data_IF_237161985651
#
_entry.id   IF_237161985651
#
_cell.length_a   1.000
_cell.length_b   1.000
_cell.length_c   1.000
_cell.angle_alpha   90.00
_cell.angle_beta   90.00
_cell.angle_gamma   90.00
#
_symmetry.space_group_name_H-M   'P 1'
#
loop_
_entity.id
_entity.type
_entity.pdbx_description
1 polymer ?
#
# COMPACT_ATOMS: atom_id res chain seq x y z
N UNK A 1 -9.40 -16.73 10.47
CA UNK A 1 -8.77 -15.67 11.26
C UNK A 1 -7.63 -15.24 10.92
N UNK A 2 -6.76 -16.18 11.55
CA UNK A 2 -5.15 -16.36 11.34
C UNK A 2 -4.73 -16.26 9.94
N UNK A 3 -5.03 -16.67 8.99
CA UNK A 3 -4.61 -16.08 7.37
C UNK A 3 -5.07 -14.96 7.06
N UNK A 4 -6.40 -13.79 7.52
CA UNK A 4 -6.53 -12.97 7.18
C UNK A 4 -5.63 -12.09 7.87
N UNK A 5 -4.93 -11.99 9.18
CA UNK A 5 -4.22 -11.19 10.01
C UNK A 5 -3.00 -11.18 9.00
N UNK A 6 -2.52 -12.27 8.37
CA UNK A 6 -0.97 -12.06 8.49
C UNK A 6 -1.07 -11.71 6.46
N UNK A 7 -2.36 -11.75 5.76
CA UNK A 7 -2.12 -11.05 4.62
C UNK A 7 -1.33 -9.41 4.18
N UNK A 8 -1.98 -8.61 4.65
CA UNK A 8 -1.84 -7.30 4.68
C UNK A 8 0.47 -7.39 5.30
N UNK A 9 0.35 -8.04 6.02
CA UNK A 9 1.99 -7.56 6.64
C UNK A 9 2.75 -8.28 5.69
N UNK A 10 2.13 -9.64 4.97
CA UNK A 10 2.85 -10.58 4.16
C UNK A 10 3.33 -9.50 2.69
N UNK A 11 2.57 -8.72 2.37
CA UNK A 11 2.00 -7.75 1.07
C UNK A 11 2.82 -6.89 1.04
N UNK A 12 2.48 -6.26 2.24
CA UNK A 12 3.30 -4.98 2.54
C UNK A 12 5.10 -5.08 3.04
N UNK A 13 5.29 -6.29 3.67
CA UNK A 13 6.59 -6.71 4.15
C UNK A 13 7.33 -6.90 2.46
N UNK A 14 6.62 -7.72 1.38
CA UNK A 14 7.18 -7.77 0.21
C UNK A 14 7.75 -6.86 -0.19
N UNK A 15 6.41 -5.71 -0.39
CA UNK A 15 6.60 -4.39 -1.74
C UNK A 15 8.30 -3.58 -0.55
N UNK A 16 8.02 -3.94 0.68
CA UNK A 16 9.18 -3.41 1.33
C UNK A 16 10.90 -4.10 1.08
N UNK A 17 10.65 -5.20 1.27
CA UNK A 17 11.68 -6.30 0.42
C UNK A 17 12.21 -6.03 -0.66
N UNK A 18 11.02 -5.98 -1.87
CA UNK A 18 11.48 -5.09 -3.20
C UNK A 18 11.82 -3.59 -3.11
N UNK A 19 11.56 -2.95 -2.48
CA UNK A 19 12.21 -2.01 -2.14
C UNK A 19 13.67 -1.86 -1.73
N UNK A 20 13.86 -2.30 -0.78
CA UNK A 20 15.10 -2.04 0.50
C UNK A 20 16.16 -3.21 -0.21
N UNK A 21 15.94 -4.23 -1.14
CA UNK A 21 17.35 -5.31 -1.37
C UNK A 21 17.12 -4.99 -2.08
N UNK A 22 18.43 -4.44 -3.26
CA UNK A 22 18.92 -4.28 -4.45
C UNK A 22 18.87 -5.50 -5.70
N UNK A 23 19.28 -7.09 -4.99
CA UNK A 23 19.14 -8.26 -5.86
C UNK A 23 17.94 -8.36 -6.05
N UNK A 24 16.56 -8.43 -5.24
CA UNK A 24 15.34 -8.78 -5.17
C UNK A 24 14.35 -7.71 -6.24
N UNK A 25 15.21 -6.47 -5.94
CA UNK A 25 14.35 -5.23 -7.10
C UNK A 25 15.15 -5.75 -8.58
N UNK A 26 16.20 -6.02 -8.72
CA UNK A 26 16.51 -6.28 -9.92
C UNK A 26 15.75 -7.91 -10.72
N UNK A 27 15.49 -8.56 -9.67
CA UNK A 27 15.32 -9.61 -10.23
C UNK A 27 13.92 -9.54 -10.42
N UNK A 28 12.82 -8.75 -9.53
CA UNK A 28 11.55 -8.23 -9.77
C UNK A 28 11.18 -7.38 -11.03
N UNK A 29 12.29 -6.23 -11.21
CA UNK A 29 12.15 -5.89 -12.16
C UNK A 29 12.14 -6.53 -13.79
N UNK A 30 13.20 -6.67 -14.03
CA UNK A 30 13.65 -7.86 -15.05
C UNK A 30 11.90 -9.02 -15.07
N UNK A 31 11.52 -9.43 -14.58
CA UNK A 31 10.42 -10.32 -14.24
C UNK A 31 8.97 -9.56 -14.68
N UNK A 32 8.72 -8.24 -14.63
CA UNK A 32 8.31 -7.46 -14.71
C UNK A 32 8.26 -6.69 -16.19
N UNK A 33 9.73 -6.52 -16.44
CA UNK A 33 10.02 -6.13 -18.15
C UNK A 33 9.34 -6.98 -19.18
N UNK A 34 9.71 -8.37 -18.71
CA UNK A 34 9.54 -9.51 -19.73
C UNK A 34 8.01 -9.97 -19.52
N UNK A 35 6.67 -9.44 -18.98
CA UNK A 35 6.02 -9.54 -19.20
C UNK A 35 4.92 -8.31 -19.99
N UNK A 36 4.33 -9.31 -21.24
CA UNK A 36 3.70 -7.93 -21.90
C UNK A 36 2.32 -7.79 -21.67
N UNK A 37 1.97 -8.64 -20.28
CA UNK A 37 0.42 -8.51 -19.76
C UNK A 37 0.29 -7.16 -19.32
N UNK A 38 1.48 -6.67 -18.49
CA UNK A 38 1.30 -5.72 -17.60
C UNK A 38 1.65 -4.43 -18.33
N UNK A 39 -0.48 -4.13 -18.31
CA UNK A 39 -0.72 -2.62 -19.14
C UNK A 39 -0.26 -1.48 -17.62
N UNK A 40 0.55 -0.62 -18.24
CA UNK A 40 0.08 1.21 -17.19
C UNK A 40 1.50 1.42 -16.70
N UNK A 41 1.90 2.07 -15.46
CA UNK A 41 2.34 2.83 -14.75
C UNK A 41 3.37 1.98 -14.19
N UNK A 42 2.30 1.00 -13.19
CA UNK A 42 2.57 0.52 -12.06
C UNK A 42 3.66 -1.23 -12.58
N UNK A 43 4.98 -0.48 -12.58
CA UNK A 43 6.09 -1.61 -12.70
C UNK A 43 6.88 -2.06 -11.30
N UNK A 44 6.23 -1.72 -10.08
CA UNK A 44 6.48 -1.91 -8.87
C UNK A 44 5.34 -1.78 -7.78
N UNK A 45 5.53 -3.02 -6.19
CA UNK A 45 4.28 -2.65 -5.83
C UNK A 45 4.34 -1.36 -4.69
N UNK A 46 3.34 -1.33 -4.27
CA UNK A 46 2.84 -0.23 -3.93
C UNK A 46 3.99 0.06 -2.12
N UNK A 47 4.24 0.83 -1.67
CA UNK A 47 4.87 0.87 -0.21
C UNK A 47 4.02 1.19 0.70
N UNK A 48 3.63 0.54 1.75
CA UNK A 48 2.58 0.82 2.15
C UNK A 48 3.72 2.15 3.38
N UNK A 49 2.45 3.25 3.76
CA UNK A 49 2.93 4.79 4.28
C UNK A 49 1.93 4.94 5.55
N UNK A 50 2.39 4.75 6.89
CA UNK A 50 1.92 4.81 7.89
C UNK A 50 1.00 5.99 7.93
N UNK A 51 1.05 7.28 7.45
CA UNK A 51 0.62 8.71 7.73
C UNK A 51 -0.67 8.63 6.28
N UNK A 52 -0.63 7.47 5.30
CA UNK A 52 -1.14 7.70 4.26
C UNK A 52 -2.66 6.09 4.33
N UNK A 53 -3.56 6.76 4.35
CA UNK A 53 -4.76 6.12 4.89
C UNK A 53 -5.36 4.79 4.00
N UNK A 54 -4.77 5.56 2.74
CA UNK A 54 -4.98 4.58 1.12
C UNK A 54 -4.30 3.79 0.71
N UNK A 55 -2.63 3.54 1.85
CA UNK A 55 -1.53 3.10 1.29
C UNK A 55 -1.48 1.83 1.36
N UNK A 56 -2.33 1.36 1.84
CA UNK A 56 -3.10 -0.19 2.25
C UNK A 56 -3.93 -0.64 1.37
N UNK A 57 -4.67 0.19 0.58
CA UNK A 57 -5.43 -0.30 -0.79
C UNK A 57 -4.25 -0.22 -1.64
N UNK A 58 -3.66 1.06 -1.56
CA UNK A 58 -2.41 0.51 -3.14
C UNK A 58 -1.79 -0.16 -3.10
N UNK A 59 -1.18 -0.86 -1.71
CA UNK A 59 -0.48 -1.56 -1.68
C UNK A 59 -1.26 -3.59 -2.16
N UNK A 60 -2.11 -3.35 -1.91
CA UNK A 60 -3.23 -4.97 -2.49
C UNK A 60 -3.32 -4.66 -3.74
N UNK A 61 -3.96 -3.20 -4.63
CA UNK A 61 -4.07 -3.30 -5.57
C UNK A 61 -3.28 -3.64 -6.59
N UNK A 62 -1.81 -2.93 -6.30
CA UNK A 62 -0.45 -3.11 -6.96
C UNK A 62 -0.15 -4.72 -6.54
N UNK A 63 -0.17 -5.38 -5.73
CA UNK A 63 0.17 -6.60 -5.85
C UNK A 63 -1.50 -7.52 -6.22
N UNK A 64 -2.32 -7.55 -6.93
CA UNK A 64 -3.43 -8.23 -7.54
C UNK A 64 -3.15 -7.93 -8.87
N UNK A 65 -2.71 -6.75 -9.19
CA UNK A 65 -1.93 -6.63 -10.99
C UNK A 65 -1.01 -6.73 -10.96
N UNK A 66 0.45 -7.24 -10.27
CA UNK A 66 1.58 -7.83 -10.64
C UNK A 66 1.12 -9.40 -9.77
N UNK A 67 0.55 -9.73 -9.88
CA UNK A 67 0.30 -11.86 -9.02
C UNK A 67 0.84 -11.99 -9.70
N UNK A 68 1.14 -12.74 -11.15
CA UNK A 68 1.88 -13.31 -11.68
C UNK A 68 3.71 -12.89 -11.71
N UNK A 69 4.01 -11.82 -11.56
CA UNK A 69 5.45 -11.37 -11.25
C UNK A 69 5.62 -11.17 -9.98
N UNK A 70 4.59 -11.05 -8.81
CA UNK A 70 4.96 -11.31 -7.50
C UNK A 70 5.20 -12.83 -7.27
N UNK A 71 4.45 -13.99 -7.50
CA UNK A 71 4.25 -15.14 -7.91
C UNK A 71 6.04 -15.89 -8.30
N UNK A 72 6.47 -15.23 -9.11
CA UNK A 72 7.78 -15.94 -10.25
C UNK A 72 9.15 -16.06 -9.05
N UNK A 73 9.26 -14.48 -8.97
CA UNK A 73 10.58 -15.05 -7.92
C UNK A 73 10.49 -15.82 -6.73
N UNK A 74 9.35 -16.30 -6.11
CA UNK A 74 9.34 -16.95 -5.02
C UNK A 74 9.18 -18.25 -5.12
N UNK A 75 9.93 -18.53 -6.36
CA UNK A 75 10.76 -20.42 -6.91
C UNK A 75 11.90 -19.60 -6.82
N UNK A 76 12.59 -18.85 -6.75
CA UNK A 76 13.93 -18.50 -6.55
C UNK A 76 14.31 -18.91 -4.92
N UNK A 77 14.91 -19.66 -4.61
CA UNK A 77 15.98 -19.83 -3.36
C UNK A 77 16.82 -19.17 -3.00
N UNK A 78 17.55 -18.44 -3.66
CA UNK A 78 18.45 -17.37 -3.23
C UNK A 78 17.84 -16.08 -2.85
N UNK A 79 16.77 -15.95 -3.34
CA UNK A 79 16.22 -14.98 -2.85
C UNK A 79 15.59 -14.84 -1.51
N UNK A 80 15.04 -16.01 -0.71
CA UNK A 80 14.63 -16.43 0.11
C UNK A 80 13.27 -15.20 0.95
N UNK A 81 12.38 -15.41 0.10
CA UNK A 81 10.97 -14.77 -0.25
C UNK A 81 10.08 -15.45 0.15
N UNK A 82 9.94 -16.86 0.44
CA UNK A 82 9.08 -17.86 0.98
C UNK A 82 8.08 -17.48 2.38
N UNK A 83 8.65 -16.81 3.26
CA UNK A 83 7.95 -15.83 4.21
C UNK A 83 6.97 -14.94 3.89
N UNK A 84 6.81 -14.29 2.24
CA UNK A 84 5.76 -13.71 1.74
C UNK A 84 5.06 -14.22 0.92
N UNK A 85 5.22 -15.36 0.84
CA UNK A 85 4.26 -16.31 0.07
C UNK A 85 3.10 -16.36 0.22
N UNK A 86 1.52 -15.86 -0.41
CA UNK A 86 0.86 -15.88 -0.09
C UNK A 86 -0.07 -17.47 -0.69
N UNK A 87 -0.74 -18.33 -0.25
CA UNK A 87 -1.61 -19.01 -0.33
C UNK A 87 -2.89 -18.64 -1.38
N UNK A 88 -3.62 -19.65 -2.10
CA UNK A 88 -4.84 -19.25 -3.10
C UNK A 88 -5.41 -18.47 -2.19
N UNK A 89 -6.15 -18.97 -0.96
CA UNK A 89 -7.02 -18.29 -0.39
C UNK A 89 -6.56 -16.83 0.15
N UNK A 90 -5.36 -16.66 0.33
CA UNK A 90 -5.58 -15.47 0.62
C UNK A 90 -5.34 -15.04 -0.42
N UNK A 91 -5.04 -15.04 -1.60
CA UNK A 91 -5.42 -14.22 -2.72
C UNK A 91 -6.69 -14.00 -3.03
N UNK A 92 -7.83 -14.76 -3.10
CA UNK A 92 -8.74 -14.71 -3.08
C UNK A 92 -9.95 -13.58 -1.98
N UNK A 93 -9.26 -13.47 -0.96
CA UNK A 93 -9.38 -12.72 0.39
C UNK A 93 -8.71 -11.18 -0.06
N UNK A 94 -7.48 -11.29 -0.69
CA UNK A 94 -7.09 -10.03 -1.05
C UNK A 94 -7.65 -9.10 -1.98
N UNK A 95 -8.26 -9.95 -3.28
CA UNK A 95 -9.30 -9.33 -4.30
C UNK A 95 -10.32 -8.88 -3.70
N UNK A 96 -10.97 -9.56 -2.68
CA UNK A 96 -12.44 -9.08 -1.57
C UNK A 96 -12.44 -7.96 -0.53
N UNK A 97 -10.92 -7.71 -0.16
CA UNK A 97 -10.27 -6.66 0.56
C UNK A 97 -10.50 -5.69 -0.38
N UNK A 98 -9.02 -5.94 -1.22
CA UNK A 98 -9.01 -4.57 -2.92
C UNK A 98 -10.92 -4.11 -2.58
N UNK A 99 -11.92 -4.71 -3.22
CA UNK A 99 -13.03 -4.83 -3.41
C UNK A 99 -13.97 -3.73 -2.78
N UNK A 100 -13.82 -4.18 -0.88
CA UNK A 100 -14.25 -3.77 0.22
C UNK A 100 -13.62 -2.03 0.48
N UNK A 101 -12.39 -1.89 0.12
CA UNK A 101 -11.89 -0.95 0.49
C UNK A 101 -11.72 0.25 -0.48
N UNK A 102 -12.09 -0.41 -2.14
CA UNK A 102 -12.53 0.97 -3.19
C UNK A 102 -13.38 1.09 -2.87
N UNK A 103 -14.75 0.66 -2.47
CA UNK A 103 -15.93 0.69 -2.11
C UNK A 103 -15.95 2.26 -0.67
N UNK A 104 -14.90 1.83 0.11
CA UNK A 104 -15.01 2.87 1.33
C UNK A 104 -14.16 3.95 0.65
N UNK A 105 -13.52 3.84 -0.33
CA UNK A 105 -12.71 4.99 -0.76
C UNK A 105 -13.30 5.82 -1.09
N UNK A 106 -14.13 5.32 -2.94
CA UNK A 106 -15.00 5.91 -3.50
C UNK A 106 -16.12 6.62 -2.26
N UNK A 107 -16.56 6.24 -1.02
CA UNK A 107 -17.33 6.84 -0.45
C UNK A 107 -17.03 7.76 0.55
N UNK A 108 -15.22 8.16 0.88
CA UNK A 108 -14.68 9.00 1.55
C UNK A 108 -14.82 9.94 0.75
N UNK A 109 -14.33 9.88 -0.63
CA UNK A 109 -13.71 10.87 -1.34
C UNK A 109 -15.10 11.61 -2.25
N UNK A 110 -16.63 11.20 -1.87
CA UNK A 110 -17.95 11.78 -2.53
C UNK A 110 -18.13 11.89 -1.37
N UNK A 111 -18.08 11.72 -0.05
CA UNK A 111 -18.70 12.60 1.31
C UNK A 111 -17.79 13.83 1.28
N UNK A 112 -16.10 13.72 0.86
CA UNK A 112 -15.73 14.80 1.02
C UNK A 112 -16.03 15.93 -0.10
N UNK A 113 -16.60 15.29 -1.17
CA UNK A 113 -16.67 16.49 -2.34
C UNK A 113 -18.39 16.79 -2.65
N UNK A 114 -19.78 16.07 -1.65
CA UNK A 114 -20.28 16.22 -1.29
C UNK A 114 -20.82 17.40 0.22
N UNK A 115 -19.94 17.67 0.55
CA UNK A 115 -20.33 18.99 1.85
C UNK A 115 -19.82 20.02 1.50
N UNK A 116 -20.80 20.93 1.05
CA UNK A 116 -21.64 21.96 0.68
C UNK A 116 -21.83 22.54 2.15
N UNK A 117 -20.88 23.33 2.92
CA UNK A 117 -21.62 23.68 4.33
C UNK A 117 -20.93 23.03 5.29
N UNK A 118 -19.95 22.94 5.71
CA UNK A 118 -20.10 23.27 7.43
C UNK A 118 -18.76 24.47 7.56
N UNK A 119 -19.40 25.83 7.45
CA UNK A 119 -18.83 27.03 8.12
C UNK A 119 -17.77 26.62 8.96
N UNK A 120 -16.80 27.12 8.50
CA UNK A 120 -15.51 27.17 9.72
C UNK A 120 -15.96 28.67 10.70
N UNK A 121 -16.90 28.43 11.74
CA UNK A 121 -16.78 29.34 13.20
C UNK A 121 -15.47 29.24 13.66
N UNK A 122 -14.89 29.96 13.24
CA UNK A 122 -13.53 30.52 14.11
C UNK A 122 -14.30 30.23 15.66
N UNK A 123 -14.01 29.50 16.59
CA UNK A 123 -13.67 30.40 18.10
C UNK A 123 -12.78 31.06 18.49
N UNK A 124 -13.49 32.02 18.51
CA UNK A 124 -12.82 33.01 18.84
C UNK A 124 -13.16 32.70 20.45
N UNK A 125 -12.02 32.75 20.96
CA UNK A 125 -11.57 32.35 22.81
C UNK A 125 -10.39 33.08 22.63
N UNK A 126 -10.35 33.81 23.47
CA UNK A 126 -8.89 34.98 23.66
C UNK A 126 -7.85 34.22 25.24
N UNK A 127 -6.57 34.50 24.50
CA UNK A 127 -5.81 34.48 26.05
C UNK A 127 -5.43 33.16 26.26
N UNK A 128 -4.06 32.44 25.66
CA UNK A 128 -2.74 32.41 26.60
C UNK A 128 -1.67 32.49 25.27
N UNK A 129 -0.65 33.06 26.55
CA UNK A 129 0.33 34.20 25.87
C UNK A 129 1.32 32.96 25.35
N UNK A 130 2.41 33.80 24.52
CA UNK A 130 3.61 33.62 23.63
C UNK A 130 4.19 32.63 24.50
N UNK A 131 5.21 31.75 23.59
CA UNK A 131 6.74 31.66 23.90
C UNK A 131 7.01 31.58 22.96
N UNK A 132 8.01 32.72 22.40
CA UNK A 132 9.09 32.22 21.42
C UNK A 132 10.28 31.43 21.53
N UNK A 133 10.15 30.61 20.55
CA UNK A 133 11.34 29.50 20.84
C UNK A 133 12.53 30.33 19.65
N UNK A 134 13.46 30.72 20.41
CA UNK A 134 14.63 31.02 19.38
C UNK A 134 15.67 30.10 19.67
N UNK A 135 16.51 29.89 18.74
CA UNK A 135 17.69 29.42 18.61
C UNK A 135 18.15 27.62 18.23
N UNK A 136 18.65 27.61 17.62
CA UNK A 136 20.12 27.34 16.61
C UNK A 136 20.18 25.35 16.97
N UNK A 137 21.40 24.76 16.26
CA UNK A 137 21.94 24.69 15.93
C UNK A 137 22.67 24.98 14.24
#
# INVERSE_FOLDING_TARGET
IESALQLLPRVCGLARKIHDSSPVATAFAKIVDNDPTIVGQTQTLARRCASRWNSDYDSLDTALILEQPVRAPMKDKDLNLKAYKLTNDQWNLAADLRDVLEVCRVHLVLSSLIQPHIVCQRADSPVLQRRECTKRY
#
